data_IF_282848585241
#
_entry.id   IF_282848585241
#
_cell.length_a   1.000
_cell.length_b   1.000
_cell.length_c   1.000
_cell.angle_alpha   90.00
_cell.angle_beta   90.00
_cell.angle_gamma   90.00
#
_symmetry.space_group_name_H-M   'P 1'
#
loop_
_entity.id
_entity.type
_entity.pdbx_description
1 polymer ?
#
# COMPACT_ATOMS: atom_id res chain seq x y z
N UNK A 1 -13.18 28.64 -16.53
CA UNK A 1 -12.00 27.44 -16.31
C UNK A 1 -12.90 26.49 -16.53
N UNK A 2 -12.08 25.47 -17.50
CA UNK A 2 -12.94 24.37 -17.86
C UNK A 2 -13.21 23.48 -15.88
N UNK A 3 -13.88 22.81 -15.34
CA UNK A 3 -13.96 22.06 -14.34
C UNK A 3 -14.45 20.81 -14.97
N UNK A 4 -13.04 19.83 -14.67
CA UNK A 4 -13.15 18.68 -14.61
C UNK A 4 -14.43 17.70 -13.48
N UNK A 5 -14.70 16.81 -13.65
CA UNK A 5 -15.53 16.29 -12.59
C UNK A 5 -14.24 15.16 -12.18
N UNK A 6 -14.53 14.93 -10.81
CA UNK A 6 -13.66 14.14 -9.32
C UNK A 6 -14.32 13.25 -9.34
N UNK A 7 -13.74 11.63 -9.22
CA UNK A 7 -13.99 10.55 -8.49
C UNK A 7 -13.44 10.15 -7.75
N UNK A 8 -14.08 9.02 -6.81
CA UNK A 8 -13.50 8.32 -5.64
C UNK A 8 -13.21 7.09 -5.91
N UNK A 9 -11.95 6.07 -5.67
CA UNK A 9 -12.39 5.17 -5.80
C UNK A 9 -11.07 4.29 -4.91
N UNK A 10 -11.54 2.85 -4.25
CA UNK A 10 -10.41 2.59 -3.43
C UNK A 10 -10.04 1.10 -3.44
N UNK A 11 -9.35 0.67 -2.21
CA UNK A 11 -8.21 -0.77 -2.27
C UNK A 11 -7.36 -1.10 -1.30
N UNK A 12 -7.25 -2.39 -1.04
CA UNK A 12 -6.66 -3.25 0.46
C UNK A 12 -5.39 -2.55 0.28
N UNK A 13 -5.01 -2.13 1.58
CA UNK A 13 -3.48 -1.71 2.25
C UNK A 13 -3.39 -2.92 3.09
N UNK A 14 -1.93 -3.34 3.07
CA UNK A 14 -1.26 -4.32 3.48
C UNK A 14 0.50 -3.49 4.60
N UNK A 15 0.43 -4.36 5.85
CA UNK A 15 1.58 -3.50 6.54
C UNK A 15 2.98 -3.71 5.92
N UNK A 16 3.28 -4.53 4.72
CA UNK A 16 4.42 -5.24 4.39
C UNK A 16 4.96 -4.95 3.35
N UNK A 17 4.00 -4.03 2.19
CA UNK A 17 4.74 -3.35 1.40
C UNK A 17 4.82 -1.53 1.01
N UNK A 18 5.97 -1.04 0.64
CA UNK A 18 6.01 0.18 0.55
C UNK A 18 5.53 0.92 -0.27
N UNK A 19 4.50 0.19 -1.23
CA UNK A 19 3.57 0.36 -2.27
C UNK A 19 2.41 -0.01 -2.48
N UNK A 20 1.49 1.43 -2.51
CA UNK A 20 0.03 1.51 -2.63
C UNK A 20 -0.49 1.23 -3.77
N UNK A 21 -1.62 0.45 -4.69
CA UNK A 21 -2.15 1.08 -5.44
C UNK A 21 -3.05 1.83 -5.36
N UNK A 22 -3.37 2.69 -6.38
CA UNK A 22 -4.00 4.17 -6.58
C UNK A 22 -4.47 3.70 -7.66
N UNK A 23 -4.78 3.04 -8.73
CA UNK A 23 -5.32 2.64 -9.92
C UNK A 23 -5.16 1.14 -10.66
N UNK A 24 -6.24 0.71 -11.05
CA UNK A 24 -5.88 -0.48 -12.36
C UNK A 24 -5.48 0.14 -13.52
N UNK A 25 -4.98 -0.85 -14.13
CA UNK A 25 -4.38 -0.81 -15.55
C UNK A 25 -5.59 -0.73 -16.42
N UNK A 26 -5.98 -0.19 -17.24
CA UNK A 26 -7.09 -0.50 -18.41
C UNK A 26 -8.30 0.10 -18.36
N UNK A 27 -9.48 -0.24 -18.66
CA UNK A 27 -10.80 0.43 -18.31
C UNK A 27 -11.56 -0.21 -16.38
N UNK A 28 -11.86 0.62 -16.20
CA UNK A 28 -12.58 0.22 -14.86
C UNK A 28 -13.20 1.38 -14.33
N UNK A 29 -14.42 1.07 -13.57
CA UNK A 29 -15.85 1.42 -12.61
C UNK A 29 -15.60 1.18 -11.84
N UNK A 30 -16.47 2.16 -10.95
CA UNK A 30 -17.16 1.64 -9.45
C UNK A 30 -17.80 0.73 -9.01
N UNK A 31 -17.92 0.05 -8.07
CA UNK A 31 -19.16 -0.39 -7.62
C UNK A 31 -20.82 -0.28 -7.83
N UNK A 32 -20.18 1.46 -7.05
CA UNK A 32 -21.80 2.04 -7.25
C UNK A 32 -22.07 2.49 -8.73
N UNK A 33 -21.43 1.89 -10.17
CA UNK A 33 -21.84 2.29 -11.15
C UNK A 33 -20.99 3.24 -11.92
N UNK A 34 -20.65 4.31 -11.29
CA UNK A 34 -19.86 5.76 -11.94
C UNK A 34 -18.38 4.92 -12.79
N UNK A 35 -17.94 5.41 -13.48
CA UNK A 35 -18.96 6.74 -14.36
C UNK A 35 -20.22 6.67 -15.13
N UNK A 36 -21.09 7.39 -14.68
CA UNK A 36 -21.87 7.61 -15.49
C UNK A 36 -22.66 8.53 -16.83
N UNK A 37 -21.36 9.38 -16.46
CA UNK A 37 -20.94 10.33 -17.92
C UNK A 37 -19.95 10.61 -18.73
N UNK A 38 -19.82 9.21 -18.67
CA UNK A 38 -18.58 8.85 -19.96
C UNK A 38 -19.52 7.80 -20.59
N UNK A 39 -19.61 8.09 -22.53
CA UNK A 39 -20.06 7.55 -22.93
C UNK A 39 -19.69 5.64 -23.08
N UNK A 40 -18.36 5.50 -23.03
CA UNK A 40 -17.94 3.85 -22.86
C UNK A 40 -18.51 3.51 -21.26
N UNK A 41 -18.96 4.19 -20.02
CA UNK A 41 -19.03 3.54 -18.90
C UNK A 41 -17.88 3.29 -18.13
N UNK A 42 -16.84 3.31 -18.50
CA UNK A 42 -15.53 3.35 -17.89
C UNK A 42 -14.55 4.45 -17.84
N UNK A 43 -13.98 4.67 -16.71
CA UNK A 43 -12.54 5.40 -17.09
C UNK A 43 -11.57 4.60 -17.52
N UNK A 44 -10.60 5.24 -17.73
CA UNK A 44 -9.30 4.53 -18.58
C UNK A 44 -8.09 5.00 -17.76
N UNK A 45 -7.56 4.51 -17.49
CA UNK A 45 -5.69 4.55 -17.32
C UNK A 45 -5.19 3.34 -17.96
N UNK A 46 -4.48 3.55 -19.36
CA UNK A 46 -3.21 3.09 -20.25
C UNK A 46 -1.78 3.33 -19.85
N UNK A 47 -1.00 2.86 -19.81
CA UNK A 47 0.59 3.18 -19.65
C UNK A 47 0.91 4.87 -20.14
N UNK A 48 0.69 5.60 -21.47
CA UNK A 48 0.65 6.28 -21.87
C UNK A 48 -0.28 7.63 -21.03
N UNK A 49 -1.61 7.37 -20.13
CA UNK A 49 -2.25 8.31 -19.79
C UNK A 49 -1.49 7.92 -18.55
N UNK A 50 -0.89 6.98 -18.18
CA UNK A 50 -0.45 6.94 -16.29
C UNK A 50 0.76 7.86 -16.79
N UNK A 51 1.72 7.70 -17.54
CA UNK A 51 2.89 8.83 -17.74
C UNK A 51 2.53 9.91 -17.86
N UNK A 52 1.56 10.20 -18.32
CA UNK A 52 1.07 12.52 -18.15
C UNK A 52 0.76 12.32 -16.63
N UNK A 53 0.10 11.53 -15.99
CA UNK A 53 -0.42 12.02 -14.66
C UNK A 53 0.66 11.41 -13.67
N UNK A 54 1.82 10.67 -13.79
CA UNK A 54 3.05 10.71 -13.11
C UNK A 54 3.23 12.04 -13.41
N UNK A 55 4.01 12.47 -14.53
CA UNK A 55 4.72 13.52 -14.70
C UNK A 55 4.03 14.59 -14.16
N UNK A 56 2.66 15.08 -14.47
CA UNK A 56 2.01 16.00 -13.72
C UNK A 56 2.08 16.02 -12.27
N UNK A 57 1.91 14.88 -11.44
CA UNK A 57 1.60 14.98 -10.06
C UNK A 57 3.16 14.96 -9.36
N UNK A 58 4.28 14.26 -10.37
CA UNK A 58 5.86 14.56 -9.84
C UNK A 58 6.35 15.94 -10.33
N UNK A 59 5.29 16.83 -10.61
CA UNK A 59 6.08 18.15 -10.81
C UNK A 59 5.28 19.13 -9.54
N UNK A 60 4.55 18.82 -8.63
CA UNK A 60 4.10 19.48 -7.71
C UNK A 60 4.91 19.78 -6.45
N UNK A 61 5.25 20.57 -6.24
CA UNK A 61 5.75 21.18 -4.62
C UNK A 61 5.11 20.56 -3.53
N UNK A 62 3.62 20.79 -3.71
CA UNK A 62 3.17 19.89 -2.39
C UNK A 62 3.05 18.34 -2.71
N UNK A 63 3.22 17.80 -2.01
CA UNK A 63 2.93 16.21 -1.71
C UNK A 63 1.36 15.90 -1.69
N UNK A 64 1.30 14.47 -2.05
CA UNK A 64 -0.62 14.35 -2.46
C UNK A 64 -1.09 13.73 -0.60
N UNK A 65 -1.77 14.32 -0.42
CA UNK A 65 -2.67 13.64 0.77
C UNK A 65 -3.20 12.73 0.77
N UNK A 66 -3.05 11.70 1.86
CA UNK A 66 -4.23 11.09 2.24
C UNK A 66 -4.88 11.40 3.35
N UNK A 67 -6.26 11.26 3.04
CA UNK A 67 -6.86 12.02 4.50
C UNK A 67 -7.53 10.54 5.11
N UNK A 68 -8.93 10.16 5.92
CA UNK A 68 -9.37 9.70 6.49
C UNK A 68 -10.49 9.96 5.54
N UNK A 69 -11.35 8.71 5.47
CA UNK A 69 -12.89 8.79 4.31
C UNK A 69 -13.32 9.97 3.78
N UNK A 70 -12.16 10.45 2.64
CA UNK A 70 -12.44 11.45 2.42
C UNK A 70 -12.69 12.80 2.73
N UNK A 71 -12.50 13.18 3.88
CA UNK A 71 -12.81 14.49 4.62
C UNK A 71 -12.29 15.28 4.24
N UNK A 72 -11.03 15.49 3.08
CA UNK A 72 -10.63 16.41 2.01
C UNK A 72 -11.79 17.01 1.15
N UNK A 73 -12.16 16.40 0.90
CA UNK A 73 -13.53 16.48 -0.36
C UNK A 73 -14.92 16.93 0.63
N UNK A 74 -14.78 16.09 1.71
CA UNK A 74 -16.26 16.31 2.34
C UNK A 74 -16.31 17.18 3.53
N UNK A 75 -15.01 17.76 4.11
CA UNK A 75 -14.80 18.86 4.99
C UNK A 75 -15.61 20.20 4.73
N UNK A 76 -15.86 20.51 3.98
CA UNK A 76 -16.07 22.26 3.13
C UNK A 76 -17.69 21.84 3.55
N UNK A 77 -18.48 20.75 3.43
CA UNK A 77 -19.85 20.26 3.58
C UNK A 77 -20.32 19.95 4.59
N UNK A 78 -20.19 19.22 5.74
CA UNK A 78 -19.73 18.52 7.10
C UNK A 78 -19.49 18.96 8.11
N UNK A 79 -18.39 20.10 7.84
CA UNK A 79 -17.82 20.79 8.65
C UNK A 79 -16.45 20.21 9.41
N UNK A 80 -16.28 18.48 9.46
CA UNK A 80 -15.47 18.04 9.90
C UNK A 80 -14.12 18.13 9.62
N UNK A 81 -13.23 17.99 10.44
CA UNK A 81 -11.81 18.15 10.39
C UNK A 81 -11.37 16.86 9.37
N UNK A 82 -10.29 17.17 8.46
CA UNK A 82 -9.50 16.56 7.43
C UNK A 82 -8.16 15.91 8.11
N UNK A 83 -8.07 15.60 8.99
CA UNK A 83 -6.34 15.04 9.18
C UNK A 83 -5.97 13.90 8.36
N UNK A 84 -4.61 14.41 7.99
CA UNK A 84 -3.61 13.69 7.49
C UNK A 84 -3.39 12.08 7.77
N UNK A 85 -3.99 11.30 7.36
CA UNK A 85 -3.51 10.47 7.70
C UNK A 85 -2.36 9.73 7.05
N UNK A 86 -1.81 9.96 6.09
CA UNK A 86 -0.21 9.88 5.14
C UNK A 86 -0.06 10.89 3.93
N UNK A 87 0.88 10.96 3.45
CA UNK A 87 0.97 11.42 2.62
C UNK A 87 2.20 10.55 0.90
N UNK A 88 1.64 11.27 -0.13
CA UNK A 88 2.36 10.64 -0.76
C UNK A 88 3.58 11.59 -1.99
N UNK A 89 4.59 10.86 -1.71
CA UNK A 89 5.62 12.27 -2.89
C UNK A 89 5.24 12.07 -4.13
N UNK A 90 5.00 13.31 -5.23
CA UNK A 90 4.53 13.38 -6.67
C UNK A 90 5.77 12.15 -7.11
N UNK A 91 6.92 12.36 -7.26
CA UNK A 91 8.13 11.48 -7.45
C UNK A 91 7.85 10.00 -7.16
N UNK A 92 7.19 9.41 -6.75
CA UNK A 92 7.19 8.28 -6.09
C UNK A 92 5.94 7.47 -6.60
N UNK A 93 5.33 7.89 -7.76
CA UNK A 93 3.81 7.32 -8.32
C UNK A 93 4.65 6.17 -9.37
N UNK A 94 4.81 5.30 -9.32
CA UNK A 94 4.87 4.64 -10.59
C UNK A 94 4.07 3.48 -11.46
N UNK A 95 4.18 3.19 -12.91
CA UNK A 95 3.48 2.64 -13.59
C UNK A 95 3.93 1.18 -13.60
N UNK A 96 2.81 0.37 -13.21
CA UNK A 96 3.23 -1.01 -12.96
C UNK A 96 2.36 -1.93 -14.51
N UNK A 97 3.03 -2.50 -15.60
CA UNK A 97 2.52 -3.28 -16.70
C UNK A 97 1.48 -4.02 -16.43
N UNK A 98 0.52 -4.24 -16.91
CA UNK A 98 -0.90 -4.54 -16.71
C UNK A 98 -1.21 -4.89 -15.36
N UNK A 99 -0.70 -3.95 -14.44
CA UNK A 99 -1.23 -3.97 -12.96
C UNK A 99 -2.20 -2.39 -12.51
N UNK A 100 -1.43 -1.50 -12.89
CA UNK A 100 -2.30 -0.26 -12.63
C UNK A 100 -0.85 0.97 -12.17
N UNK A 101 -1.53 1.87 -11.48
CA UNK A 101 -0.53 2.87 -11.08
C UNK A 101 -0.41 2.82 -9.22
N UNK A 102 0.65 3.13 -8.96
CA UNK A 102 0.84 2.58 -7.74
C UNK A 102 1.68 4.19 -6.97
N UNK A 103 1.47 3.87 -5.74
CA UNK A 103 2.63 4.94 -4.84
C UNK A 103 3.27 4.32 -4.17
N UNK A 104 4.58 4.27 -4.20
CA UNK A 104 5.82 4.01 -3.36
C UNK A 104 5.97 5.13 -2.26
N UNK A 105 6.70 4.91 -1.05
CA UNK A 105 7.40 5.12 0.04
C UNK A 105 6.34 6.24 0.45
N UNK A 106 5.43 5.97 0.25
CA UNK A 106 4.12 6.75 1.32
C UNK A 106 4.28 6.63 2.78
N UNK A 107 4.27 8.03 3.32
CA UNK A 107 4.89 8.60 4.84
C UNK A 107 3.31 8.04 5.78
N UNK A 108 3.20 7.45 6.19
CA UNK A 108 1.78 7.40 7.00
C UNK A 108 2.58 8.07 8.45
N UNK A 109 1.23 8.96 8.77
CA UNK A 109 1.46 9.42 10.47
C UNK A 109 1.34 7.98 11.32
N UNK A 110 1.95 8.09 12.43
CA UNK A 110 1.69 6.96 13.84
C UNK A 110 0.79 6.24 13.88
N UNK A 111 -0.84 6.96 14.02
CA UNK A 111 -1.81 7.32 14.23
C UNK A 111 -2.32 5.99 12.91
N UNK A 112 -1.75 6.28 11.47
CA UNK A 112 -2.58 5.56 10.58
C UNK A 112 -1.83 4.47 10.49
N UNK A 113 -0.47 4.43 10.83
CA UNK A 113 0.11 3.39 10.40
C UNK A 113 -0.42 2.02 11.57
N UNK A 114 -0.38 2.81 12.76
CA UNK A 114 -1.25 1.64 13.89
C UNK A 114 -2.83 1.32 13.76
N UNK A 115 -3.48 2.39 13.04
CA UNK A 115 -4.98 1.64 12.50
C UNK A 115 -4.43 0.70 11.63
N UNK A 116 -4.00 1.25 10.59
CA UNK A 116 -3.62 0.11 9.30
C UNK A 116 -2.94 -1.45 9.75
N UNK A 117 -1.88 -1.47 10.84
CA UNK A 117 -1.89 -2.64 11.62
C UNK A 117 -2.76 -3.37 12.29
N UNK A 118 -3.58 -2.28 13.31
CA UNK A 118 -4.80 -3.10 13.88
C UNK A 118 -5.71 -3.59 12.74
N UNK A 119 -5.87 -3.44 11.75
CA UNK A 119 -6.70 -3.40 10.56
C UNK A 119 -8.16 -3.15 10.84
N UNK A 120 -7.94 -2.21 11.39
CA UNK A 120 -9.03 -0.44 11.40
C UNK A 120 -9.20 0.16 10.44
N UNK A 121 -8.18 0.48 9.38
CA UNK A 121 -8.53 0.56 8.33
C UNK A 121 -7.74 -0.22 7.14
N UNK A 122 -8.64 -0.56 6.05
CA UNK A 122 -7.71 -1.55 5.11
C UNK A 122 -8.00 -1.23 4.13
N UNK A 123 -8.65 0.26 3.61
CA UNK A 123 -8.49 0.52 2.06
C UNK A 123 -8.05 1.98 2.36
N UNK A 124 -7.11 1.95 0.49
CA UNK A 124 -7.10 3.32 0.28
C UNK A 124 -7.73 3.85 -0.88
N UNK A 125 -8.37 4.92 -0.73
CA UNK A 125 -9.20 5.33 -2.03
C UNK A 125 -8.92 6.87 -2.19
N UNK A 126 -8.30 6.56 -3.76
CA UNK A 126 -7.97 7.95 -5.03
C UNK A 126 -8.60 8.98 -5.32
N UNK A 127 -8.77 9.94 -5.02
CA UNK A 127 -9.53 10.82 -5.74
C UNK A 127 -8.74 11.39 -7.05
N UNK A 128 -9.56 11.17 -8.00
CA UNK A 128 -8.82 11.62 -9.61
C UNK A 128 -10.35 12.63 -10.39
N UNK A 129 -9.19 13.28 -11.43
CA UNK A 129 -10.31 13.77 -12.24
C UNK A 129 -9.94 13.35 -13.79
N UNK A 130 -11.20 13.20 -14.49
CA UNK A 130 -11.21 12.65 -15.75
C UNK A 130 -11.82 13.08 -16.87
N UNK A 131 -11.44 12.61 -18.15
CA UNK A 131 -12.07 13.44 -18.83
C UNK A 131 -13.37 12.78 -19.83
N UNK A 132 -14.61 13.42 -19.46
CA UNK A 132 -16.04 13.16 -19.93
C UNK A 132 -16.28 12.05 -20.89
N UNK A 133 -15.49 12.64 -22.32
CA UNK A 133 -15.71 12.45 -23.44
C UNK A 133 -14.90 10.91 -23.77
N UNK A 134 -14.11 10.24 -23.06
CA UNK A 134 -13.15 9.33 -23.02
C UNK A 134 -12.72 8.34 -21.99
N UNK A 135 -13.58 9.52 -20.77
CA UNK A 135 -12.61 8.24 -19.41
C UNK A 135 -11.52 8.39 -19.61
N UNK A 136 -10.73 9.12 -19.81
CA UNK A 136 -9.19 9.18 -19.52
C UNK A 136 -8.76 10.17 -18.00
N UNK A 137 -8.21 9.23 -17.20
CA UNK A 137 -7.92 9.55 -16.36
C UNK A 137 -6.63 11.24 -16.55
N UNK A 138 -7.12 12.18 -15.70
CA UNK A 138 -5.97 13.47 -15.99
C UNK A 138 -5.24 13.75 -14.51
N UNK A 139 -5.60 13.52 -13.71
CA UNK A 139 -4.59 13.75 -12.31
C UNK A 139 -5.51 12.79 -11.26
N UNK A 140 -4.23 13.06 -10.51
CA UNK A 140 -4.73 12.62 -8.78
C UNK A 140 -4.19 13.78 -8.14
N UNK A 141 -5.55 13.90 -7.55
CA UNK A 141 -6.20 14.90 -6.57
C UNK A 141 -5.17 14.78 -5.03
N UNK A 142 -5.82 13.90 -4.58
CA UNK A 142 -5.21 13.21 -2.72
C UNK A 142 -5.89 11.96 -2.83
N UNK A 143 -5.77 11.27 -2.05
CA UNK A 143 -6.36 9.54 -1.53
C UNK A 143 -7.01 9.61 0.11
N UNK A 144 -7.85 8.52 -0.27
CA UNK A 144 -8.44 8.18 1.63
C UNK A 144 -8.34 6.74 2.07
N UNK A 145 -7.99 6.59 3.72
CA UNK A 145 -7.75 5.70 4.24
C UNK A 145 -9.56 5.10 4.56
N UNK A 146 -9.85 4.61 4.03
CA UNK A 146 -11.10 4.22 3.90
C UNK A 146 -11.35 2.45 4.86
N UNK A 147 -12.70 1.89 5.35
CA UNK A 147 -12.90 0.51 4.75
C UNK A 147 -14.39 0.22 4.20
N UNK A 148 -14.96 1.23 3.38
CA UNK A 148 -15.79 0.93 2.76
C UNK A 148 -15.12 1.68 0.98
N UNK A 149 -14.63 0.80 0.25
CA UNK A 149 -14.28 1.04 -0.74
C UNK A 149 -15.14 1.32 -1.97
N UNK A 150 -14.83 1.87 -3.00
CA UNK A 150 -15.58 1.85 -4.30
C UNK A 150 -15.37 1.25 -5.60
N UNK A 151 -14.37 0.58 -5.61
CA UNK A 151 -14.20 -0.70 -6.39
C UNK A 151 -13.53 -2.15 -5.66
N UNK A 152 -13.84 -3.16 -6.33
CA UNK A 152 -13.91 -4.34 -6.07
C UNK A 152 -12.47 -5.48 -6.98
N UNK A 153 -11.83 -6.19 -6.37
CA UNK A 153 -10.85 -7.12 -6.89
C UNK A 153 -9.67 -6.63 -7.32
N UNK A 154 -9.30 -5.49 -6.43
CA UNK A 154 -7.74 -5.75 -6.83
C UNK A 154 -6.80 -6.23 -6.02
N UNK A 155 -5.46 -6.14 -6.13
CA UNK A 155 -4.50 -7.07 -5.84
C UNK A 155 -4.37 -6.70 -4.28
N UNK A 156 -4.53 -7.68 -3.62
CA UNK A 156 -4.08 -8.08 -2.28
C UNK A 156 -2.50 -8.18 -2.08
N UNK A 157 -1.90 -6.83 -1.54
CA UNK A 157 -0.62 -7.06 -1.70
C UNK A 157 0.23 -7.94 -0.66
N UNK A 158 0.68 -9.08 -1.44
CA UNK A 158 1.76 -10.42 -1.06
C UNK A 158 2.97 -9.74 -1.87
N UNK A 159 3.72 -9.51 -0.37
CA UNK A 159 5.13 -9.63 -0.76
C UNK A 159 5.94 -8.68 -0.84
N UNK A 160 6.89 -7.61 -0.42
CA UNK A 160 8.29 -8.09 -0.35
C UNK A 160 9.47 -7.50 1.28
N UNK A 161 8.26 -8.51 2.18
CA UNK A 161 9.22 -8.30 2.92
C UNK A 161 10.20 -9.38 3.72
N UNK A 162 10.44 -10.82 2.58
CA UNK A 162 11.46 -11.76 2.70
C UNK A 162 12.52 -11.18 1.91
N UNK A 163 12.58 -10.30 0.75
CA UNK A 163 13.93 -9.98 0.07
C UNK A 163 14.82 -8.96 0.43
N UNK A 164 15.13 -8.51 1.56
CA UNK A 164 15.73 -7.62 2.71
C UNK A 164 16.32 -8.68 3.81
N UNK A 165 16.20 -9.91 4.15
CA UNK A 165 16.70 -10.78 4.65
C UNK A 165 17.71 -11.50 4.10
N UNK A 166 17.64 -11.86 2.78
CA UNK A 166 17.96 -12.46 2.28
C UNK A 166 19.44 -12.52 1.42
N UNK A 167 20.17 -11.16 1.58
CA UNK A 167 21.80 -10.83 1.61
C UNK A 167 22.34 -11.01 2.92
N UNK A 168 21.56 -11.74 3.95
CA UNK A 168 22.18 -12.11 4.87
C UNK A 168 22.52 -14.04 5.19
N UNK A 169 21.69 -14.63 4.46
CA UNK A 169 21.88 -16.48 4.79
C UNK A 169 23.23 -16.95 3.91
N UNK A 170 24.07 -15.95 3.12
CA UNK A 170 25.17 -17.01 3.20
C UNK A 170 26.28 -17.66 4.42
N UNK A 171 25.99 -17.54 4.82
CA UNK A 171 26.52 -18.15 6.18
C UNK A 171 26.44 -18.99 6.83
N UNK A 172 25.02 -19.22 6.84
CA UNK A 172 24.39 -20.50 8.08
C UNK A 172 24.20 -21.46 7.39
N UNK A 173 24.53 -21.88 5.80
CA UNK A 173 24.57 -23.33 5.54
C UNK A 173 25.77 -24.11 6.05
N UNK A 174 26.78 -23.71 6.57
CA UNK A 174 27.54 -24.78 6.94
C UNK A 174 27.57 -25.83 8.43
N UNK A 175 26.30 -25.47 9.10
CA UNK A 175 26.33 -26.18 10.35
C UNK A 175 24.86 -26.92 10.86
N UNK A 176 25.12 -28.05 9.68
CA UNK A 176 24.01 -28.81 10.39
C UNK A 176 24.09 -30.06 9.70
N UNK A 177 25.67 -30.42 9.26
CA UNK A 177 25.88 -32.13 10.06
C UNK A 177 26.68 -32.14 11.22
N UNK A 178 26.11 -33.08 12.35
CA UNK A 178 26.73 -33.53 13.51
C UNK A 178 25.79 -32.64 14.46
N UNK A 179 24.82 -33.49 15.49
CA UNK A 179 25.10 -34.11 16.20
C UNK A 179 24.18 -35.00 17.03
N UNK A 180 24.33 -36.25 17.31
CA UNK A 180 23.57 -37.50 17.53
C UNK A 180 22.28 -36.99 18.61
N UNK A 181 20.99 -37.12 18.04
CA UNK A 181 19.85 -37.31 19.05
C UNK A 181 19.39 -36.58 20.54
N UNK A 182 20.31 -36.23 20.71
CA UNK A 182 20.41 -34.84 22.41
C UNK A 182 19.77 -33.75 22.56
N UNK A 183 18.70 -33.28 21.55
CA UNK A 183 18.76 -32.22 21.84
C UNK A 183 16.47 -32.02 21.00
N UNK A 184 16.66 -32.06 21.67
CA UNK A 184 14.59 -31.86 21.60
C UNK A 184 14.56 -30.09 21.51
N UNK A 185 13.55 -29.94 20.81
CA UNK A 185 12.77 -28.11 20.51
C UNK A 185 12.34 -27.52 21.67
N UNK A 186 12.42 -28.31 22.95
CA UNK A 186 11.68 -27.64 24.09
C UNK A 186 13.18 -27.16 24.66
N UNK A 187 14.21 -27.80 24.59
CA UNK A 187 15.53 -27.23 25.17
C UNK A 187 16.21 -25.87 24.37
N UNK A 188 15.88 -25.67 23.14
CA UNK A 188 16.65 -25.35 21.64
C UNK A 188 15.73 -23.55 22.44
N UNK A 189 14.55 -23.86 22.86
CA UNK A 189 13.46 -22.42 23.42
C UNK A 189 13.63 -22.43 24.62
N UNK A 190 14.37 -23.12 25.84
CA UNK A 190 14.25 -22.59 27.01
C UNK A 190 15.68 -21.63 27.12
N UNK A 191 16.86 -21.98 26.09
CA UNK A 191 18.25 -21.02 26.25
C UNK A 191 17.67 -19.73 25.56
N UNK A 192 16.85 -19.72 24.50
CA UNK A 192 16.72 -18.23 24.15
C UNK A 192 15.94 -17.49 24.76
N UNK A 193 15.16 -18.20 25.35
CA UNK A 193 14.41 -17.67 26.49
C UNK A 193 14.63 -16.80 27.77
N UNK A 194 16.19 -17.84 28.40
CA UNK A 194 16.56 -17.35 29.25
C UNK A 194 17.83 -16.70 28.78
N UNK A 195 18.06 -16.46 27.58
CA UNK A 195 19.32 -15.65 26.83
C UNK A 195 20.72 -16.62 27.06
N UNK A 196 20.96 -18.10 27.27
CA UNK A 196 22.00 -18.43 27.81
C UNK A 196 22.40 -19.42 26.16
N UNK A 197 24.20 -19.35 26.02
CA UNK A 197 24.52 -19.78 24.71
C UNK A 197 23.86 -21.56 25.15
N UNK A 198 23.66 -22.25 23.32
CA UNK A 198 23.19 -23.36 23.38
C UNK A 198 24.63 -24.31 23.56
N UNK A 199 25.91 -23.76 23.52
CA UNK A 199 26.99 -23.95 23.49
C UNK A 199 27.29 -24.85 25.72
N UNK A 200 27.01 -23.50 25.98
CA UNK A 200 26.97 -23.45 27.90
C UNK A 200 25.64 -24.64 28.31
N UNK A 201 24.42 -24.57 27.52
CA UNK A 201 23.71 -25.17 28.25
C UNK A 201 24.00 -27.05 28.17
N UNK A 202 25.03 -26.93 26.56
CA UNK A 202 25.14 -28.62 26.79
C UNK A 202 26.40 -29.05 27.48
N UNK A 203 27.23 -27.83 28.07
CA UNK A 203 28.39 -28.53 28.92
C UNK A 203 27.31 -28.50 30.38
N UNK A 204 26.74 -28.22 30.91
CA UNK A 204 25.58 -28.77 32.19
C UNK A 204 25.05 -29.61 31.85
N UNK A 205 24.87 -30.37 30.81
CA UNK A 205 24.04 -32.00 30.35
C UNK A 205 24.89 -33.06 30.27
N UNK A 206 26.68 -32.74 30.55
CA UNK A 206 27.96 -32.94 30.15
C UNK A 206 28.26 -33.69 31.24
N UNK A 207 28.08 -33.94 32.89
CA UNK A 207 28.63 -33.67 34.18
C UNK A 207 27.63 -35.02 34.55
#
# INVERSE_FOLDING_TARGET
MNRYPVASCAFEIHPSGSSIQLLPSGDFKAIDGRPTDVASGYWRLTADVAARVISKVASRITDVVIDYEHQTLNGPSNGLPAPAAGWIKGASLVWQDGRGLFAENVQWTDKAAAMIKAREYRYISPVFSYDHRTGEVLDIHHAALTNFPALDGMDSLTSLAAARFNSASKFEGHVRAIVDGRLDSAAVSACRALGVSLDDYLKTLGG
#
